data_IF_169252498355
#
_entry.id   IF_169252498355
#
_cell.length_a   1.000
_cell.length_b   1.000
_cell.length_c   1.000
_cell.angle_alpha   90.00
_cell.angle_beta   90.00
_cell.angle_gamma   90.00
#
_symmetry.space_group_name_H-M   'P 1'
#
loop_
_entity.id
_entity.type
_entity.pdbx_description
1 polymer ?
#
# COMPACT_ATOMS: atom_id res chain seq x y z
N UNK A 1 -15.91 -21.73 8.10
CA UNK A 1 -14.33 -20.75 8.37
C UNK A 1 -14.49 -19.80 7.49
N UNK A 2 -13.87 -18.55 8.20
CA UNK A 2 -13.81 -17.09 7.49
C UNK A 2 -12.39 -16.95 7.84
N UNK A 3 -12.34 -16.68 6.54
CA UNK A 3 -10.61 -16.81 5.91
C UNK A 3 -10.68 -15.60 6.23
N UNK A 4 -9.62 -15.24 7.31
CA UNK A 4 -9.07 -13.78 7.39
C UNK A 4 -8.33 -13.32 6.54
N UNK A 5 -9.17 -12.13 5.16
CA UNK A 5 -8.62 -11.11 4.84
C UNK A 5 -7.06 -10.51 5.12
N UNK A 6 -6.16 -10.50 4.55
CA UNK A 6 -4.90 -10.10 5.05
C UNK A 6 -5.04 -7.80 4.81
N UNK A 7 -4.65 -7.98 5.66
CA UNK A 7 -5.03 -5.79 5.81
C UNK A 7 -3.65 -5.58 5.14
N UNK A 8 -4.09 -4.61 3.77
CA UNK A 8 -2.80 -3.71 3.85
C UNK A 8 -3.19 -2.34 3.98
N UNK A 9 -2.53 -0.85 3.82
CA UNK A 9 -2.34 0.11 3.90
C UNK A 9 -2.21 0.65 3.05
N UNK A 10 -2.29 2.26 2.19
CA UNK A 10 -2.23 2.87 1.19
C UNK A 10 -2.07 3.93 2.31
N UNK A 11 -0.59 4.77 2.23
CA UNK A 11 0.03 6.01 2.38
C UNK A 11 0.12 7.49 1.61
N UNK A 12 -0.39 8.63 2.27
CA UNK A 12 -0.53 9.73 0.76
C UNK A 12 0.10 10.42 2.17
N UNK A 13 0.64 11.42 0.81
CA UNK A 13 1.00 12.68 1.43
C UNK A 13 0.02 13.84 0.84
N UNK A 14 -0.81 14.82 1.11
CA UNK A 14 -1.73 15.68 0.67
C UNK A 14 -2.84 14.55 -0.43
N UNK A 15 -2.52 14.71 -1.79
CA UNK A 15 -3.42 14.14 -2.41
C UNK A 15 -2.58 13.08 -3.59
N UNK A 16 -1.44 12.64 -3.42
CA UNK A 16 -0.17 11.98 -3.60
C UNK A 16 -0.41 10.80 -3.03
N UNK A 17 -0.76 10.03 -3.57
CA UNK A 17 0.23 8.24 -3.28
C UNK A 17 1.05 7.70 -3.04
N UNK A 18 1.79 8.13 -1.40
CA UNK A 18 3.28 7.59 -1.36
C UNK A 18 3.64 6.41 -1.36
N UNK A 19 2.87 5.54 -0.66
CA UNK A 19 3.22 3.98 -0.31
C UNK A 19 1.74 3.62 -0.57
N UNK A 20 1.89 2.08 -1.24
CA UNK A 20 0.59 1.68 -1.90
C UNK A 20 0.87 0.26 -1.34
N UNK A 21 -0.12 -0.60 -0.65
CA UNK A 21 0.23 -2.19 -0.58
C UNK A 21 0.61 -2.36 0.99
N UNK A 22 0.84 -1.77 1.52
CA UNK A 22 1.64 -2.16 2.92
C UNK A 22 1.17 -2.96 3.95
N UNK A 23 1.62 -3.78 4.33
CA UNK A 23 1.31 -5.01 5.11
C UNK A 23 1.17 -4.49 6.47
N UNK A 24 0.00 -5.25 7.11
CA UNK A 24 -0.36 -4.75 8.72
C UNK A 24 1.00 -4.59 9.38
N UNK A 25 1.39 -5.70 9.32
CA UNK A 25 3.07 -5.54 9.83
C UNK A 25 3.72 -4.94 10.08
N UNK A 26 4.09 -4.21 9.17
CA UNK A 26 4.55 -3.23 8.73
C UNK A 26 4.32 -1.38 8.84
N UNK A 27 3.09 -1.62 8.68
CA UNK A 27 2.15 -0.27 8.87
C UNK A 27 2.89 0.53 10.01
N UNK A 28 3.60 -0.14 11.77
CA UNK A 28 4.11 1.16 12.80
C UNK A 28 5.02 1.55 11.96
N UNK A 29 6.01 0.38 11.89
CA UNK A 29 7.12 1.10 11.06
C UNK A 29 7.56 1.84 9.99
N UNK A 30 6.46 1.79 8.81
CA UNK A 30 6.40 2.56 7.76
C UNK A 30 5.91 3.80 8.06
N UNK A 31 4.70 4.33 8.64
CA UNK A 31 4.53 5.08 9.50
C UNK A 31 5.28 6.10 10.30
N UNK A 32 5.76 5.62 11.32
CA UNK A 32 6.73 6.59 12.17
C UNK A 32 7.61 6.81 10.88
N UNK A 33 8.16 6.06 10.10
CA UNK A 33 9.57 6.59 9.13
C UNK A 33 8.44 7.87 8.39
N UNK A 34 8.00 7.58 7.92
CA UNK A 34 6.95 8.89 7.24
C UNK A 34 7.13 9.87 8.04
N UNK A 35 6.58 9.87 9.06
CA UNK A 35 6.68 11.38 9.88
C UNK A 35 8.01 12.02 10.06
N UNK A 36 9.19 10.87 10.53
CA UNK A 36 10.38 11.09 10.49
C UNK A 36 10.85 11.87 9.46
N UNK A 37 10.69 11.57 8.22
CA UNK A 37 11.00 11.41 6.79
C UNK A 37 10.56 12.93 6.25
N UNK A 38 9.61 13.35 6.41
CA UNK A 38 9.14 14.39 6.00
C UNK A 38 9.28 15.84 6.78
N UNK A 39 9.60 16.01 7.85
CA UNK A 39 10.30 16.56 9.03
C UNK A 39 11.61 16.91 8.32
N UNK A 40 12.37 16.08 7.68
CA UNK A 40 13.57 16.31 7.48
C UNK A 40 13.64 16.11 5.88
N UNK A 41 13.42 15.93 4.93
CA UNK A 41 13.35 15.99 3.22
C UNK A 41 13.11 17.56 2.39
N UNK A 42 12.96 18.50 3.38
CA UNK A 42 12.41 19.98 2.70
C UNK A 42 11.23 19.33 1.54
N UNK A 43 10.68 18.80 2.14
CA UNK A 43 8.96 18.10 1.30
C UNK A 43 8.20 19.37 1.65
N UNK A 44 7.80 20.14 0.83
CA UNK A 44 6.57 20.94 1.06
C UNK A 44 5.31 20.29 1.48
N UNK A 45 5.33 19.32 1.94
CA UNK A 45 4.57 18.10 2.80
C UNK A 45 4.83 18.32 4.43
N UNK A 46 3.86 18.47 5.51
CA UNK A 46 4.12 18.32 7.21
C UNK A 46 3.43 16.99 7.07
N UNK A 47 3.84 17.24 8.29
CA UNK A 47 3.27 15.41 9.07
C UNK A 47 1.85 15.56 8.90
N UNK A 48 1.04 16.72 8.90
CA UNK A 48 -0.52 16.84 8.62
C UNK A 48 -0.77 16.62 7.90
N UNK A 49 -0.06 16.21 6.48
CA UNK A 49 -0.38 16.45 5.68
C UNK A 49 -0.80 14.69 5.16
N UNK A 50 0.15 14.16 5.95
CA UNK A 50 -0.08 12.36 5.92
C UNK A 50 -1.18 11.97 6.44
N UNK A 51 -1.41 10.76 5.52
CA UNK A 51 -2.72 10.05 5.68
C UNK A 51 -2.43 8.66 5.50
N UNK A 52 -3.30 7.78 5.59
CA UNK A 52 -3.42 6.46 5.30
C UNK A 52 -4.96 5.42 5.16
N UNK A 53 -4.81 4.91 4.05
CA UNK A 53 -6.02 4.18 3.92
C UNK A 53 -6.11 2.67 4.09
N UNK A 54 -7.13 1.99 5.00
CA UNK A 54 -6.72 0.68 5.22
C UNK A 54 -7.63 0.04 4.65
N UNK A 55 -7.24 -0.88 3.98
CA UNK A 55 -7.75 -2.01 2.92
C UNK A 55 -8.09 -3.41 3.38
N UNK A 56 -9.00 -4.39 2.79
CA UNK A 56 -8.47 -5.99 2.49
C UNK A 56 -7.78 -6.07 1.30
N UNK A 57 -6.76 -6.68 1.68
CA UNK A 57 -5.83 -7.40 0.72
C UNK A 57 -7.12 -7.95 -0.43
N UNK A 58 -6.74 -7.38 -1.50
CA UNK A 58 -7.89 -7.92 -2.44
C UNK A 58 -6.88 -9.31 -3.31
N UNK A 59 -7.48 -9.98 -3.20
CA UNK A 59 -7.23 -11.01 -3.99
C UNK A 59 -7.36 -11.21 -5.36
N UNK A 60 -6.27 -10.65 -6.06
CA UNK A 60 -6.45 -10.96 -7.86
C UNK A 60 -6.33 -12.43 -7.75
N UNK A 61 -7.53 -12.93 -8.06
CA UNK A 61 -7.49 -14.75 -8.85
C UNK A 61 -7.57 -14.04 -10.38
N UNK A 62 -6.30 -14.63 -10.19
CA UNK A 62 -5.03 -14.54 -11.50
C UNK A 62 -5.69 -15.66 -12.28
N UNK A 63 -6.91 -15.35 -13.07
CA UNK A 63 -7.20 -16.42 -13.86
C UNK A 63 -6.44 -16.58 -14.91
N UNK A 64 -5.88 -17.76 -15.01
CA UNK A 64 -5.18 -18.78 -16.06
C UNK A 64 -4.78 -18.08 -17.42
N UNK A 65 -4.42 -16.72 -17.95
CA UNK A 65 -4.63 -17.04 -19.60
C UNK A 65 -4.36 -18.20 -20.12
N UNK A 66 -5.24 -18.71 -20.64
CA UNK A 66 -4.55 -20.06 -20.85
C UNK A 66 -3.71 -19.65 -22.16
N UNK A 67 -2.36 -20.58 -21.90
CA UNK A 67 -1.33 -20.11 -23.16
C UNK A 67 -1.99 -21.02 -24.24
N UNK A 68 -2.71 -20.62 -25.13
CA UNK A 68 -3.42 -21.19 -26.12
C UNK A 68 -2.04 -21.51 -27.05
N UNK A 69 -1.88 -22.87 -27.25
CA UNK A 69 -1.13 -23.96 -27.55
C UNK A 69 -1.01 -23.67 -29.27
N UNK A 70 -0.76 -22.59 -30.05
CA UNK A 70 -0.49 -22.59 -31.36
C UNK A 70 0.73 -22.70 -31.62
N UNK A 71 0.75 -24.43 -31.82
CA UNK A 71 1.71 -24.60 -33.08
C UNK A 71 1.75 -24.22 -34.02
N UNK A 72 2.67 -23.70 -34.75
CA UNK A 72 2.73 -23.57 -36.09
C UNK A 72 4.37 -23.70 -36.68
#
# INVERSE_FOLDING_TARGET
>A
MIKETETIYHFYAGKDCILHSVKEEDFKVTWTTLKAMVGLMHTSYKEEDLSYTKLPAQKIEVENPSLDDHSY
#
